data_IF_217400229295
#
_entry.id   IF_217400229295
#
_cell.length_a   1.000
_cell.length_b   1.000
_cell.length_c   1.000
_cell.angle_alpha   90.00
_cell.angle_beta   90.00
_cell.angle_gamma   90.00
#
_symmetry.space_group_name_H-M   'P 1'
#
loop_
_entity.id
_entity.type
_entity.pdbx_description
1 polymer ?
#
# COMPACT_ATOMS: atom_id res chain seq x y z
N UNK A 1 25.84 -10.76 36.00
CA UNK A 1 26.18 -9.19 35.88
C UNK A 1 24.96 -9.32 34.50
N UNK A 2 24.78 -7.95 34.08
CA UNK A 2 23.73 -7.55 32.88
C UNK A 2 24.94 -7.05 32.10
N UNK A 3 24.79 -8.03 30.92
CA UNK A 3 25.45 -7.91 29.99
C UNK A 3 25.11 -6.84 29.05
N UNK A 4 25.97 -6.54 27.76
CA UNK A 4 25.34 -5.57 26.65
C UNK A 4 24.25 -6.07 25.47
N UNK A 5 24.42 -7.35 25.75
CA UNK A 5 23.07 -7.76 25.02
C UNK A 5 21.38 -7.05 25.99
N UNK A 6 21.56 -7.82 27.00
CA UNK A 6 20.73 -7.69 28.65
C UNK A 6 20.53 -5.65 28.20
N UNK A 7 21.25 -5.17 27.94
CA UNK A 7 21.21 -3.62 27.80
C UNK A 7 20.64 -3.17 26.98
N UNK A 8 20.86 -3.41 25.11
CA UNK A 8 20.21 -2.96 24.36
C UNK A 8 18.72 -3.74 24.05
N UNK A 9 18.72 -4.83 24.78
CA UNK A 9 17.47 -5.20 24.75
C UNK A 9 15.87 -4.70 25.52
N UNK A 10 16.66 -4.50 26.52
CA UNK A 10 16.17 -3.31 27.94
C UNK A 10 15.93 -2.22 27.23
N UNK A 11 16.85 -1.50 27.01
CA UNK A 11 17.06 0.07 25.65
C UNK A 11 15.98 0.00 24.82
N UNK A 12 15.56 -0.98 23.80
CA UNK A 12 14.91 -0.89 22.19
C UNK A 12 13.47 -1.28 23.23
N UNK A 13 12.70 -2.53 24.24
CA UNK A 13 11.79 -2.00 24.75
C UNK A 13 11.74 -0.96 25.88
N UNK A 14 12.33 -0.31 26.65
CA UNK A 14 11.89 0.74 26.67
C UNK A 14 11.55 1.66 26.25
N UNK A 15 12.15 2.28 25.09
CA UNK A 15 11.72 3.20 24.26
C UNK A 15 10.41 2.62 23.34
N UNK A 16 10.69 1.54 22.93
CA UNK A 16 9.20 1.17 22.75
C UNK A 16 7.81 1.30 23.46
N UNK A 17 7.91 0.87 24.54
CA UNK A 17 7.52 1.17 25.85
C UNK A 17 6.71 2.42 25.99
N UNK A 18 8.30 3.45 26.21
CA UNK A 18 7.73 5.11 25.93
C UNK A 18 6.97 5.69 24.55
N UNK A 19 7.53 5.06 23.18
CA UNK A 19 6.67 5.63 22.06
C UNK A 19 5.23 5.22 22.34
N UNK A 20 5.21 3.94 22.71
CA UNK A 20 3.93 3.23 22.87
C UNK A 20 2.81 4.21 23.69
N UNK A 21 3.58 4.42 24.59
CA UNK A 21 2.91 5.32 26.30
C UNK A 21 2.55 6.64 25.85
N UNK A 22 3.36 7.58 24.92
CA UNK A 22 3.23 8.42 24.44
C UNK A 22 2.32 8.94 23.49
N UNK A 23 1.97 8.14 22.62
CA UNK A 23 1.16 8.13 21.42
C UNK A 23 -0.55 7.50 21.70
N UNK A 24 -0.52 6.60 22.89
CA UNK A 24 -1.72 5.69 23.31
C UNK A 24 -2.27 4.88 22.01
N UNK A 25 -3.23 3.93 22.69
CA UNK A 25 -3.15 2.54 21.85
C UNK A 25 -4.67 3.79 20.32
N UNK A 26 -5.50 4.18 20.94
CA UNK A 26 -6.44 4.90 19.94
C UNK A 26 -5.51 5.31 18.99
N UNK A 27 -4.77 6.04 19.16
CA UNK A 27 -4.06 6.84 18.18
C UNK A 27 -3.04 5.66 16.93
N UNK A 28 -2.71 4.88 17.66
CA UNK A 28 -1.65 3.58 17.19
C UNK A 28 -3.04 3.01 15.98
N UNK A 29 -4.68 2.76 16.86
CA UNK A 29 -5.49 1.70 15.66
C UNK A 29 -5.92 2.53 14.56
N UNK A 30 -6.20 4.16 15.02
CA UNK A 30 -6.69 5.05 14.18
C UNK A 30 -5.95 5.11 12.93
N UNK A 31 -4.19 5.43 13.17
CA UNK A 31 -3.47 6.05 12.14
C UNK A 31 -3.44 4.46 11.06
N UNK A 32 -2.64 2.95 11.91
CA UNK A 32 -2.80 1.54 11.23
C UNK A 32 -3.75 1.87 10.55
N UNK A 33 -5.20 1.81 11.20
CA UNK A 33 -6.59 1.54 10.55
C UNK A 33 -7.13 2.56 9.34
N UNK A 34 -6.66 3.84 9.85
CA UNK A 34 -6.88 4.37 8.57
C UNK A 34 -5.76 4.33 6.99
N UNK A 35 -4.61 3.56 6.96
CA UNK A 35 -3.87 3.46 6.08
C UNK A 35 -4.76 2.38 5.43
N UNK A 36 -5.21 1.26 5.80
CA UNK A 36 -5.65 0.02 5.30
C UNK A 36 -7.14 0.25 4.89
N UNK A 37 -8.01 1.36 5.85
CA UNK A 37 -9.47 1.41 5.35
C UNK A 37 -9.58 2.70 4.25
N UNK A 38 -8.26 3.69 4.49
CA UNK A 38 -8.11 4.35 3.46
C UNK A 38 -7.87 3.98 2.07
N UNK A 39 -7.50 2.55 2.39
CA UNK A 39 -7.15 1.70 0.47
C UNK A 39 -8.21 1.69 0.14
N UNK A 40 -9.09 0.80 1.00
CA UNK A 40 -10.71 0.30 0.83
C UNK A 40 -11.47 1.34 0.25
N UNK A 41 -11.31 2.58 0.69
CA UNK A 41 -12.44 3.66 0.53
C UNK A 41 -11.72 4.21 -0.63
N UNK A 42 -10.73 4.24 -1.13
CA UNK A 42 -10.05 4.41 -1.89
C UNK A 42 -10.18 3.98 -3.76
N UNK A 43 -10.14 2.43 -3.31
CA UNK A 43 -10.57 1.36 -4.64
C UNK A 43 -11.94 1.56 -4.75
N UNK A 44 -13.36 1.97 -3.32
CA UNK A 44 -14.54 1.53 -3.91
C UNK A 44 -15.20 2.90 -4.70
N UNK A 45 -14.46 4.48 -4.30
CA UNK A 45 -14.85 5.90 -4.54
C UNK A 45 -13.96 6.50 -5.49
N UNK A 46 -12.83 6.09 -5.99
CA UNK A 46 -11.81 7.04 -6.93
C UNK A 46 -12.68 6.91 -8.12
N UNK A 47 -13.23 6.06 -8.54
CA UNK A 47 -14.49 6.59 -10.33
C UNK A 47 -15.01 7.24 -9.94
N UNK A 48 -15.60 7.30 -9.26
CA UNK A 48 -16.53 8.91 -8.58
C UNK A 48 -16.31 9.74 -7.99
N UNK A 49 -15.47 9.82 -7.47
CA UNK A 49 -14.37 11.38 -7.25
C UNK A 49 -13.64 11.49 -8.30
N UNK A 50 -13.15 10.87 -9.22
CA UNK A 50 -12.90 11.24 -10.65
C UNK A 50 -13.62 11.93 -11.94
N UNK A 51 -14.63 11.39 -11.69
CA UNK A 51 -15.53 11.87 -13.00
C UNK A 51 -16.05 13.38 -12.13
N UNK A 52 -16.45 13.00 -10.92
CA UNK A 52 -17.10 14.64 -10.16
C UNK A 52 -15.59 15.66 -10.19
N UNK A 53 -14.72 15.15 -10.42
CA UNK A 53 -13.44 16.41 -10.19
C UNK A 53 -13.01 16.74 -11.40
N UNK A 54 -13.36 16.07 -12.26
CA UNK A 54 -13.27 15.94 -14.16
C UNK A 54 -14.01 16.73 -14.35
N UNK A 55 -15.61 16.56 -13.99
CA UNK A 55 -16.49 17.48 -14.51
C UNK A 55 -15.94 18.95 -14.01
N UNK A 56 -15.60 19.27 -13.00
CA UNK A 56 -15.01 20.64 -12.32
C UNK A 56 -13.88 21.10 -13.19
N UNK A 57 -12.82 20.42 -13.20
CA UNK A 57 -11.46 20.93 -13.87
C UNK A 57 -11.38 20.47 -15.26
N UNK A 58 -11.53 19.85 -15.60
CA UNK A 58 -11.63 19.69 -17.38
C UNK A 58 -10.35 18.39 -17.71
N UNK A 59 -9.48 18.18 -16.52
CA UNK A 59 -8.80 17.51 -16.22
C UNK A 59 -8.21 16.43 -17.18
N UNK A 60 -9.15 15.56 -17.47
CA UNK A 60 -8.92 14.47 -18.61
C UNK A 60 -8.79 14.89 -20.05
N UNK A 61 -10.36 16.12 -20.61
CA UNK A 61 -9.51 16.64 -21.64
C UNK A 61 -8.05 17.08 -21.99
N UNK A 62 -7.66 18.12 -21.14
CA UNK A 62 -6.38 18.54 -20.61
C UNK A 62 -5.42 17.40 -20.68
N UNK A 63 -5.38 16.58 -20.33
CA UNK A 63 -4.59 15.31 -20.34
C UNK A 63 -4.30 14.82 -21.88
N UNK A 64 -6.10 14.61 -22.17
CA UNK A 64 -5.59 14.23 -24.01
C UNK A 64 -5.26 14.62 -24.52
N UNK A 65 -5.62 16.32 -24.76
CA UNK A 65 -4.67 16.79 -25.69
C UNK A 65 -3.50 17.19 -25.44
N UNK A 66 -2.86 17.16 -24.22
CA UNK A 66 -1.47 17.15 -24.18
C UNK A 66 -0.63 16.11 -24.67
N UNK A 67 -1.44 14.70 -24.49
CA UNK A 67 -0.84 13.36 -24.68
C UNK A 67 -0.77 13.46 -26.42
N UNK A 68 -1.73 14.05 -26.92
CA UNK A 68 -2.23 13.64 -28.10
C UNK A 68 -0.97 14.70 -28.87
N UNK A 69 -0.57 15.91 -28.34
CA UNK A 69 0.62 16.66 -28.53
C UNK A 69 1.82 16.33 -28.41
N UNK A 70 2.08 15.43 -27.82
CA UNK A 70 3.65 14.93 -27.47
C UNK A 70 3.69 13.47 -27.53
N UNK A 71 2.67 12.67 -27.29
CA UNK A 71 2.98 11.44 -28.01
C UNK A 71 2.43 11.24 -29.79
N UNK A 72 3.69 11.73 -30.44
CA UNK A 72 3.61 10.92 -32.04
C UNK A 72 3.92 9.96 -32.12
N UNK A 73 2.16 9.39 -31.77
CA UNK A 73 1.85 7.96 -32.39
C UNK A 73 1.75 8.51 -33.58
N UNK A 74 2.32 7.63 -34.65
CA UNK A 74 2.52 7.46 -36.18
C UNK A 74 0.53 7.42 -36.40
N UNK A 75 0.27 8.62 -36.93
CA UNK A 75 -0.85 8.49 -37.05
C UNK A 75 -1.03 8.04 -38.38
N UNK A 76 -0.54 6.74 -39.14
CA UNK A 76 -0.71 6.29 -40.24
C UNK A 76 -1.41 4.65 -39.43
N UNK A 77 -2.05 4.36 -38.60
CA UNK A 77 -2.14 3.04 -38.46
C UNK A 77 -3.86 3.48 -38.11
N UNK A 78 -4.89 3.40 -39.27
CA UNK A 78 -6.15 3.09 -39.01
C UNK A 78 -7.13 4.28 -38.66
N UNK A 79 -7.92 4.75 -39.68
CA UNK A 79 -9.03 5.57 -39.58
C UNK A 79 -9.95 4.16 -39.06
N UNK A 80 -10.15 4.77 -37.96
CA UNK A 80 -11.63 3.75 -37.53
C UNK A 80 -12.97 3.86 -38.09
N UNK A 81 -13.13 3.44 -39.27
CA UNK A 81 -14.51 3.19 -39.67
C UNK A 81 -15.60 3.03 -39.09
N UNK A 82 -16.70 3.79 -38.33
CA UNK A 82 -17.75 3.36 -37.30
C UNK A 82 -18.54 2.52 -37.66
N UNK A 83 -18.44 1.74 -39.37
CA UNK A 83 -18.89 0.58 -39.81
C UNK A 83 -18.16 -0.80 -39.45
N UNK A 84 -16.71 -0.81 -38.85
CA UNK A 84 -15.92 -1.93 -38.91
C UNK A 84 -16.08 -2.10 -37.64
N UNK A 85 -16.64 -1.19 -36.82
CA UNK A 85 -17.25 -1.52 -34.61
C UNK A 85 -18.29 -2.23 -34.63
N UNK A 86 -19.07 -2.39 -35.36
CA UNK A 86 -20.38 -3.13 -34.94
C UNK A 86 -19.96 -4.99 -34.84
N UNK A 87 -19.03 -5.38 -35.10
CA UNK A 87 -18.70 -6.58 -35.46
C UNK A 87 -17.34 -7.36 -35.16
N UNK A 88 -16.14 -6.58 -35.12
CA UNK A 88 -15.23 -7.09 -35.06
C UNK A 88 -14.42 -7.03 -33.78
N UNK A 89 -14.07 -8.21 -33.79
CA UNK A 89 -12.91 -8.39 -32.32
C UNK A 89 -11.60 -7.85 -32.66
N UNK A 90 -12.04 -6.62 -31.38
CA UNK A 90 -11.03 -5.10 -31.66
C UNK A 90 -9.44 -6.47 -30.75
N UNK A 91 -10.23 -7.24 -30.39
CA UNK A 91 -8.80 -8.24 -29.34
C UNK A 91 -8.16 -8.79 -30.90
N UNK A 92 -8.44 -9.04 -32.26
CA UNK A 92 -8.23 -9.11 -32.94
C UNK A 92 -7.07 -8.57 -33.73
N UNK A 93 -7.57 -7.29 -34.22
CA UNK A 93 -6.67 -6.36 -34.67
C UNK A 93 -5.92 -5.63 -33.70
N UNK A 94 -5.91 -5.83 -32.55
CA UNK A 94 -4.89 -5.12 -31.41
C UNK A 94 -3.78 -6.54 -31.39
N UNK A 95 -4.19 -8.02 -31.53
CA UNK A 95 -3.14 -8.95 -31.56
C UNK A 95 -2.24 -9.04 -33.26
N UNK A 96 -3.16 -9.00 -34.07
CA UNK A 96 -2.58 -9.17 -35.08
C UNK A 96 -1.55 -8.10 -36.34
N UNK A 97 -1.48 -6.91 -35.98
CA UNK A 97 -0.88 -5.94 -36.75
C UNK A 97 -0.38 -4.14 -35.84
N UNK A 98 -1.12 -3.85 -35.38
CA UNK A 98 -1.40 -2.31 -35.44
C UNK A 98 -0.30 -1.84 -34.31
N UNK A 99 -0.33 -2.71 -33.06
CA UNK A 99 0.88 -2.19 -32.01
C UNK A 99 2.08 -2.68 -31.90
N UNK A 100 2.34 -3.45 -33.27
CA UNK A 100 4.10 -3.39 -32.71
C UNK A 100 4.74 -2.22 -33.14
N UNK A 101 4.18 -0.85 -33.15
CA UNK A 101 4.95 0.08 -33.43
C UNK A 101 4.90 0.91 -32.27
N UNK A 102 3.95 0.91 -31.31
CA UNK A 102 3.93 1.32 -29.64
C UNK A 102 4.76 0.78 -28.95
N UNK A 103 5.58 1.02 -28.19
CA UNK A 103 6.86 0.59 -27.15
C UNK A 103 6.10 0.22 -25.81
N UNK A 104 4.68 -0.64 -25.90
CA UNK A 104 4.36 -0.39 -24.32
C UNK A 104 4.04 -2.05 -24.82
N UNK A 105 4.63 -1.98 -22.58
CA UNK A 105 4.64 -3.29 -21.88
C UNK A 105 3.50 -4.41 -22.42
N UNK A 106 3.57 -5.91 -22.40
CA UNK A 106 2.44 -6.63 -22.90
C UNK A 106 1.10 -6.32 -21.99
N UNK A 107 1.55 -6.63 -21.04
CA UNK A 107 0.13 -6.35 -20.22
C UNK A 107 -0.91 -4.89 -20.47
N UNK A 108 -0.54 -4.05 -20.85
CA UNK A 108 -1.05 -2.91 -21.13
C UNK A 108 -1.97 -2.76 -22.41
N UNK A 109 -1.10 -3.68 -23.29
CA UNK A 109 -1.77 -3.72 -24.63
C UNK A 109 -3.45 -4.49 -24.71
N UNK A 110 -3.11 -5.78 -23.30
CA UNK A 110 -4.23 -6.74 -23.34
C UNK A 110 -5.37 -5.92 -22.41
N UNK A 111 -5.07 -5.03 -21.47
CA UNK A 111 -6.03 -4.51 -20.50
C UNK A 111 -6.42 -3.19 -21.64
N UNK A 112 -6.14 -2.44 -22.29
CA UNK A 112 -5.92 -1.54 -23.21
C UNK A 112 -7.55 -2.33 -24.24
N UNK A 113 -7.02 -3.32 -24.87
CA UNK A 113 -8.03 -4.18 -25.90
C UNK A 113 -9.09 -4.65 -25.19
N UNK A 114 -8.85 -4.90 -23.80
CA UNK A 114 -10.19 -5.52 -23.24
C UNK A 114 -11.16 -4.29 -22.21
N UNK A 115 -10.19 -3.19 -22.03
CA UNK A 115 -11.79 -2.23 -21.69
C UNK A 115 -12.08 -0.95 -23.07
N UNK A 116 -11.15 -1.13 -24.04
CA UNK A 116 -12.00 -0.44 -25.21
C UNK A 116 -12.64 -1.87 -26.44
N UNK A 117 -12.91 -2.87 -25.91
CA UNK A 117 -14.58 -3.70 -26.58
C UNK A 117 -15.40 -3.08 -25.73
N UNK A 118 -15.32 -2.68 -24.40
CA UNK A 118 -16.30 -2.31 -23.63
C UNK A 118 -16.82 -1.14 -23.86
N UNK A 119 -16.53 0.22 -24.76
CA UNK A 119 -16.65 1.43 -25.02
C UNK A 119 -18.04 0.76 -25.80
N UNK A 120 -18.80 1.55 -25.86
CA UNK A 120 -20.50 1.23 -26.49
C UNK A 120 -20.37 2.73 -27.69
N UNK A 121 -20.79 2.53 -28.59
CA UNK A 121 -20.70 3.89 -29.86
C UNK A 121 -21.04 5.21 -29.60
N UNK A 122 -21.32 5.82 -28.60
CA UNK A 122 -21.52 7.11 -28.44
C UNK A 122 -20.02 8.08 -28.12
N UNK A 123 -18.96 6.73 -27.37
CA UNK A 123 -17.93 7.48 -27.25
C UNK A 123 -16.94 7.58 -28.32
N UNK A 124 -17.12 6.60 -29.23
CA UNK A 124 -16.32 6.01 -30.51
C UNK A 124 -17.01 7.31 -31.50
N UNK A 125 -18.00 7.62 -31.59
CA UNK A 125 -18.89 8.52 -32.54
C UNK A 125 -18.00 9.68 -32.61
N UNK A 126 -16.76 10.21 -31.50
CA UNK A 126 -16.18 11.52 -31.32
C UNK A 126 -14.71 11.16 -31.55
N UNK A 127 -14.19 10.15 -31.86
CA UNK A 127 -13.18 9.53 -32.23
C UNK A 127 -12.55 9.27 -33.42
N UNK A 128 -11.77 9.89 -34.20
CA UNK A 128 -11.65 9.85 -35.62
C UNK A 128 -10.54 8.54 -35.66
N UNK A 129 -9.37 8.64 -34.51
CA UNK A 129 -8.07 7.24 -35.02
C UNK A 129 -8.14 6.87 -33.47
N UNK A 130 -7.24 5.73 -33.75
CA UNK A 130 -6.58 4.80 -32.66
C UNK A 130 -6.22 5.28 -31.78
N UNK A 131 -5.01 6.44 -32.46
CA UNK A 131 -4.10 6.99 -31.21
C UNK A 131 -4.92 7.95 -30.55
N UNK A 132 -5.88 8.62 -30.64
CA UNK A 132 -7.20 9.04 -29.73
C UNK A 132 -7.53 8.45 -28.84
N UNK A 133 -8.28 7.13 -29.23
CA UNK A 133 -8.14 6.05 -28.18
C UNK A 133 -7.55 6.01 -27.12
N UNK A 134 -6.08 5.60 -27.64
CA UNK A 134 -5.08 5.49 -26.51
C UNK A 134 -5.15 6.26 -26.16
N UNK A 135 -4.49 7.96 -26.21
CA UNK A 135 -4.59 8.94 -25.53
C UNK A 135 -5.38 9.17 -24.38
N UNK A 136 -6.76 8.86 -24.99
CA UNK A 136 -7.81 9.42 -24.30
C UNK A 136 -8.17 8.06 -23.16
N UNK A 137 -7.65 7.06 -23.34
CA UNK A 137 -7.59 5.54 -22.00
C UNK A 137 -6.59 6.33 -21.02
N UNK A 138 -5.35 6.90 -21.51
CA UNK A 138 -4.12 7.05 -20.99
C UNK A 138 -4.73 7.84 -20.12
N UNK A 139 -5.05 9.24 -20.79
CA UNK A 139 -5.23 10.16 -19.80
C UNK A 139 -6.72 9.52 -18.63
N UNK A 140 -7.26 9.13 -19.09
CA UNK A 140 -8.57 8.51 -17.62
C UNK A 140 -7.87 8.13 -16.88
N UNK A 141 -6.74 7.00 -17.38
CA UNK A 141 -6.33 5.75 -16.74
C UNK A 141 -5.29 7.08 -15.55
N UNK A 142 -4.16 7.81 -16.49
CA UNK A 142 -3.28 8.49 -15.36
C UNK A 142 -4.09 9.86 -14.47
N UNK A 143 -5.29 9.65 -14.46
CA UNK A 143 -6.21 11.01 -13.74
C UNK A 143 -6.56 9.86 -12.47
N UNK A 144 -7.46 9.02 -13.00
CA UNK A 144 -7.98 8.14 -12.13
C UNK A 144 -6.97 7.46 -11.27
N UNK A 145 -5.31 7.14 -11.36
CA UNK A 145 -4.60 6.95 -10.48
C UNK A 145 -4.09 8.35 -9.78
N UNK A 146 -3.84 9.17 -10.57
CA UNK A 146 -3.93 10.61 -9.24
C UNK A 146 -5.02 10.52 -8.52
N UNK A 147 -6.68 10.83 -8.86
CA UNK A 147 -6.95 10.63 -7.89
C UNK A 147 -7.09 9.63 -6.80
N UNK A 148 -6.60 8.58 -7.15
CA UNK A 148 -7.06 7.47 -6.39
C UNK A 148 -5.83 7.64 -5.19
N UNK A 149 -4.61 8.51 -5.73
CA UNK A 149 -3.52 8.52 -4.71
C UNK A 149 -3.98 9.42 -3.70
N UNK A 150 -4.38 11.01 -4.44
CA UNK A 150 -4.83 11.52 -3.71
C UNK A 150 -5.74 11.44 -2.60
N UNK A 151 -7.05 10.73 -2.79
CA UNK A 151 -8.06 10.04 -1.89
C UNK A 151 -7.59 9.89 -0.91
N UNK A 152 -6.41 8.32 -1.25
CA UNK A 152 -5.81 7.80 -0.72
C UNK A 152 -5.39 8.77 0.98
N UNK A 153 -4.63 9.56 0.29
CA UNK A 153 -3.42 10.60 1.01
C UNK A 153 -4.51 11.58 1.74
N UNK A 154 -5.89 11.80 1.57
CA UNK A 154 -6.87 12.63 2.31
C UNK A 154 -7.37 11.50 3.56
N UNK A 155 -7.06 10.39 3.50
CA UNK A 155 -8.19 9.60 4.06
C UNK A 155 -6.88 9.51 5.32
N UNK A 156 -5.87 9.08 4.53
CA UNK A 156 -4.65 8.76 5.62
C UNK A 156 -3.97 10.17 6.86
N UNK A 157 -4.24 11.47 5.81
CA UNK A 157 -4.15 12.75 6.44
C UNK A 157 -5.07 13.23 7.71
N UNK A 158 -6.26 12.84 7.59
CA UNK A 158 -7.69 13.44 7.81
C UNK A 158 -7.71 11.97 8.83
N UNK A 159 -7.21 11.23 9.32
CA UNK A 159 -6.96 10.40 10.47
C UNK A 159 -5.75 11.14 11.15
N UNK A 160 -4.77 11.26 10.39
CA UNK A 160 -3.59 11.74 11.51
C UNK A 160 -4.53 13.16 12.19
N UNK A 161 -5.13 14.15 11.44
CA UNK A 161 -5.19 15.02 11.97
C UNK A 161 -6.31 14.75 13.51
N UNK A 162 -7.73 13.69 13.03
CA UNK A 162 -8.62 13.37 13.96
C UNK A 162 -7.51 12.74 15.62
N UNK A 163 -6.47 11.54 15.14
CA UNK A 163 -5.39 11.05 16.02
C UNK A 163 -5.18 12.52 16.73
N UNK A 164 -4.30 13.41 16.01
CA UNK A 164 -4.01 14.27 16.54
C UNK A 164 -4.91 15.44 17.99
N UNK A 165 -6.31 15.69 17.11
CA UNK A 165 -7.22 16.16 17.96
C UNK A 165 -7.37 15.83 19.10
N UNK A 166 -8.00 13.63 19.10
CA UNK A 166 -7.48 12.71 20.18
C UNK A 166 -7.15 12.60 21.17
N UNK A 167 -5.63 12.97 21.24
CA UNK A 167 -4.50 12.74 22.00
C UNK A 167 -4.40 14.66 22.63
N UNK A 168 -5.06 15.75 22.46
CA UNK A 168 -5.44 17.13 22.87
C UNK A 168 -6.52 16.77 23.62
N UNK A 169 -7.77 16.37 23.29
CA UNK A 169 -9.09 16.32 23.80
C UNK A 169 -9.11 15.23 25.25
N UNK A 170 -8.13 14.02 24.75
CA UNK A 170 -8.28 12.72 25.97
C UNK A 170 -7.97 13.09 27.11
N UNK A 171 -7.17 14.40 27.52
CA UNK A 171 -6.54 14.71 29.11
C UNK A 171 -5.68 13.49 29.82
N UNK A 172 -5.91 13.52 31.15
CA UNK A 172 -4.70 13.10 32.19
C UNK A 172 -5.96 12.00 33.06
N UNK A 173 -7.17 11.95 33.19
CA UNK A 173 -8.19 10.88 33.43
C UNK A 173 -7.90 9.90 33.26
N UNK A 174 -8.88 8.94 34.01
CA UNK A 174 -8.74 7.49 33.55
C UNK A 174 -8.63 7.05 32.27
N UNK A 175 -9.58 7.51 31.34
CA UNK A 175 -9.62 7.08 29.84
C UNK A 175 -8.52 7.41 29.12
N UNK A 176 -7.51 8.25 29.72
CA UNK A 176 -6.38 8.51 28.91
C UNK A 176 -5.28 7.86 29.51
N UNK A 177 -5.15 7.60 30.76
CA UNK A 177 -4.38 6.83 31.55
C UNK A 177 -4.49 5.50 30.85
N UNK A 178 -5.38 4.55 30.75
CA UNK A 178 -5.63 3.59 30.14
C UNK A 178 -5.48 3.45 28.53
N UNK A 179 -6.08 4.30 27.89
CA UNK A 179 -5.33 4.57 26.66
C UNK A 179 -3.91 4.68 26.52
N UNK A 180 -2.72 5.48 26.90
CA UNK A 180 -1.80 5.48 27.28
C UNK A 180 -0.88 3.95 27.51
N UNK A 181 -1.29 2.99 28.95
CA UNK A 181 -1.00 2.17 28.90
C UNK A 181 -1.47 1.37 27.97
N UNK A 182 -2.04 0.89 27.49
CA UNK A 182 -2.85 0.19 26.17
C UNK A 182 -1.95 0.14 25.14
N UNK A 183 -1.34 1.39 25.08
CA UNK A 183 -0.61 1.88 23.97
C UNK A 183 1.06 1.62 24.03
N UNK A 184 1.26 1.29 25.17
CA UNK A 184 2.60 1.46 26.06
C UNK A 184 2.85 -0.53 25.47
N UNK A 185 1.60 -1.22 26.12
CA UNK A 185 1.70 -2.45 26.15
C UNK A 185 1.29 -3.10 24.45
N UNK A 186 0.91 -2.07 23.25
CA UNK A 186 0.98 -2.54 22.22
C UNK A 186 2.10 -2.83 21.71
N UNK A 187 2.72 -1.41 21.26
CA UNK A 187 4.16 -1.14 21.16
C UNK A 187 5.07 -2.05 21.63
N UNK A 188 5.31 -1.86 22.82
CA UNK A 188 6.12 -2.73 23.56
C UNK A 188 6.17 -4.21 23.33
N UNK A 189 4.64 -4.93 23.44
CA UNK A 189 4.74 -6.41 23.27
C UNK A 189 4.78 -6.37 21.97
N UNK A 190 4.39 -5.60 20.94
CA UNK A 190 4.86 -5.89 19.60
C UNK A 190 6.56 -5.82 18.75
N UNK A 191 7.23 -5.00 19.69
CA UNK A 191 8.54 -4.80 19.92
C UNK A 191 9.20 -6.30 20.43
N UNK A 192 8.54 -6.56 21.98
CA UNK A 192 9.01 -7.78 22.35
C UNK A 192 9.13 -9.21 21.69
N UNK A 193 8.34 -9.13 20.94
CA UNK A 193 8.04 -10.33 19.88
C UNK A 193 8.87 -10.08 17.99
N UNK A 194 9.30 -8.78 17.88
CA UNK A 194 9.74 -8.74 16.73
C UNK A 194 11.29 -9.03 17.81
N UNK A 195 11.84 -8.77 18.43
CA UNK A 195 13.25 -8.74 19.04
C UNK A 195 13.03 -10.27 19.10
N UNK A 196 12.25 -10.90 20.00
CA UNK A 196 11.98 -12.49 20.01
C UNK A 196 12.31 -12.95 18.56
N UNK A 197 12.06 -12.51 17.64
CA UNK A 197 11.83 -13.16 16.43
C UNK A 197 13.54 -12.95 15.74
N UNK A 198 13.87 -11.92 15.96
CA UNK A 198 15.12 -11.01 14.99
C UNK A 198 16.00 -12.16 16.25
N UNK A 199 16.28 -12.09 17.80
CA UNK A 199 17.04 -13.00 18.40
C UNK A 199 17.04 -14.68 17.84
N UNK A 200 15.46 -15.09 17.65
CA UNK A 200 15.78 -16.20 17.19
C UNK A 200 16.26 -16.57 15.65
N UNK A 201 15.79 -15.82 14.70
CA UNK A 201 16.77 -15.99 13.86
C UNK A 201 17.96 -15.49 13.49
N UNK A 202 18.47 -15.16 14.39
CA UNK A 202 20.43 -14.79 14.70
C UNK A 202 20.84 -15.79 15.15
N UNK A 203 20.27 -16.72 16.70
CA UNK A 203 20.81 -17.28 17.19
C UNK A 203 20.40 -19.01 16.98
N UNK A 204 19.07 -19.13 16.21
CA UNK A 204 18.33 -20.36 16.47
C UNK A 204 18.39 -21.29 15.52
N UNK A 205 19.25 -21.37 13.72
CA UNK A 205 20.34 -22.29 13.75
C UNK A 205 21.75 -22.00 12.91
N UNK A 206 22.35 -23.06 12.85
CA UNK A 206 23.76 -23.07 12.62
C UNK A 206 23.60 -22.58 10.63
N UNK A 207 24.49 -21.28 10.38
CA UNK A 207 24.37 -20.68 9.21
C UNK A 207 23.31 -19.82 9.39
N UNK A 208 22.70 -18.95 10.22
CA UNK A 208 21.82 -17.64 9.81
C UNK A 208 22.05 -16.42 10.04
N UNK A 209 23.30 -16.85 10.92
CA UNK A 209 24.39 -15.26 11.08
C UNK A 209 25.54 -15.35 10.91
N UNK A 210 25.90 -14.46 10.06
CA UNK A 210 27.62 -14.72 10.11
C UNK A 210 28.44 -14.15 10.94
N UNK A 211 27.81 -13.67 12.29
CA UNK A 211 28.72 -12.84 13.56
C UNK A 211 28.14 -13.55 14.57
N UNK A 212 26.99 -14.35 14.59
CA UNK A 212 27.01 -15.51 15.80
C UNK A 212 28.08 -16.12 16.30
N UNK A 213 29.37 -16.57 15.61
CA UNK A 213 30.56 -16.95 16.58
C UNK A 213 31.12 -16.06 17.73
N UNK A 214 31.09 -14.46 17.14
CA UNK A 214 31.54 -13.47 18.28
C UNK A 214 30.79 -13.26 19.01
N UNK A 215 29.17 -13.18 18.59
CA UNK A 215 28.33 -12.71 19.81
C UNK A 215 27.67 -14.06 21.07
N UNK A 216 28.33 -15.11 20.95
CA UNK A 216 28.17 -16.11 20.98
C UNK A 216 28.14 -16.14 22.99
N UNK A 217 29.18 -15.53 23.29
CA UNK A 217 29.38 -14.96 24.66
C UNK A 217 28.50 -14.20 25.19
N UNK A 218 27.63 -13.37 24.43
CA UNK A 218 27.07 -12.47 24.58
C UNK A 218 25.68 -13.04 25.06
N UNK A 219 25.27 -14.15 24.03
CA UNK A 219 24.35 -14.72 24.14
C UNK A 219 24.50 -15.74 25.88
N UNK A 220 25.57 -16.53 25.72
CA UNK A 220 25.51 -17.51 27.11
C UNK A 220 25.41 -16.58 28.58
N UNK A 221 25.94 -15.00 28.12
CA UNK A 221 26.16 -14.01 29.22
C UNK A 221 24.89 -13.69 29.86
N UNK A 222 23.96 -13.37 28.97
CA UNK A 222 22.60 -12.72 29.03
C UNK A 222 21.71 -13.37 29.75
N UNK A 223 21.09 -12.67 31.25
CA UNK A 223 19.82 -13.06 31.68
C UNK A 223 18.52 -12.87 30.72
N UNK A 224 18.57 -12.20 29.93
CA UNK A 224 17.34 -11.97 28.91
C UNK A 224 16.79 -13.22 28.07
N UNK A 225 17.74 -13.31 27.86
CA UNK A 225 17.99 -14.25 26.51
C UNK A 225 17.09 -15.53 26.77
N UNK A 226 17.25 -16.49 27.64
CA UNK A 226 16.36 -17.34 28.32
C UNK A 226 15.26 -17.24 28.35
N UNK A 227 15.01 -15.99 29.36
CA UNK A 227 13.41 -15.87 29.10
C UNK A 227 12.50 -15.43 27.93
N UNK A 228 13.28 -14.63 26.85
CA UNK A 228 12.53 -14.67 25.90
C UNK A 228 12.31 -15.64 24.85
N UNK A 229 13.92 -16.92 24.79
CA UNK A 229 12.96 -18.01 23.97
C UNK A 229 11.94 -18.81 25.04
N UNK A 230 11.85 -18.93 26.53
CA UNK A 230 10.52 -19.02 27.04
C UNK A 230 9.33 -18.96 26.67
N UNK A 231 9.29 -17.26 26.69
CA UNK A 231 8.24 -16.73 25.54
C UNK A 231 8.02 -16.83 24.82
N UNK A 232 8.84 -17.19 23.37
CA UNK A 232 8.53 -18.30 22.58
C UNK A 232 7.84 -19.45 22.70
N UNK A 233 8.28 -20.02 23.24
CA UNK A 233 7.47 -21.44 23.40
C UNK A 233 6.54 -21.23 23.95
N UNK A 234 5.38 -20.84 24.76
CA UNK A 234 4.63 -20.34 25.33
C UNK A 234 4.05 -19.44 23.81
N UNK A 235 4.16 -18.55 23.27
CA UNK A 235 3.26 -18.16 21.69
C UNK A 235 3.51 -18.51 20.59
N UNK A 236 4.67 -19.85 20.52
CA UNK A 236 4.36 -21.25 19.73
C UNK A 236 3.23 -22.29 20.44
N UNK A 237 3.53 -22.30 21.22
CA UNK A 237 1.58 -23.09 22.32
C UNK A 237 0.66 -22.43 21.87
N UNK A 238 0.50 -21.59 21.85
CA UNK A 238 -0.71 -20.75 22.16
C UNK A 238 -1.34 -20.08 20.37
N UNK A 239 -0.11 -19.74 19.41
CA UNK A 239 -0.40 -19.74 18.42
C UNK A 239 0.11 -20.71 17.58
N UNK A 240 0.50 -21.46 17.52
CA UNK A 240 0.81 -22.83 16.69
C UNK A 240 -0.08 -23.56 16.11
N UNK A 241 -1.10 -23.57 17.22
CA UNK A 241 -2.67 -24.26 16.68
C UNK A 241 -3.11 -24.02 15.23
N UNK A 242 -2.55 -22.44 14.60
CA UNK A 242 -3.08 -22.16 13.74
C UNK A 242 -2.16 -22.17 12.70
N UNK A 243 -1.39 -23.44 12.54
CA UNK A 243 -1.24 -23.54 11.09
C UNK A 243 -2.26 -24.30 10.56
N UNK A 244 -2.56 -23.38 9.69
CA UNK A 244 -3.66 -23.70 8.49
C UNK A 244 -3.43 -25.10 7.98
N UNK A 245 -4.69 -26.09 8.38
CA UNK A 245 -4.69 -27.39 7.68
C UNK A 245 -5.60 -27.24 6.13
#
# INVERSE_FOLDING_TARGET
>A
MMNALDGVILAALGLAFYYGYRRGFLTLVIGAGAYGLGFFVATGFYKVVAAGLDGWIGAVPWLRGYLVQRLALPMATAKVQPEMVAGLNLERIFHEGMLQGIALPLFFRQEMAKQLSTWTGAALASMTNLGEMVADYVAHSLWHVLVFGLLWLFVALSAKVAARLWMRWRGDGFLGMADRTLGALLIGGSAGVALMLLVTWFYGSPGTSPLRLESEPLRVGSLLFPYLMDMRQELVAWFGGFTFR
#
